data_IF_179651727594
#
_entry.id   IF_179651727594
#
_cell.length_a   1.000
_cell.length_b   1.000
_cell.length_c   1.000
_cell.angle_alpha   90.00
_cell.angle_beta   90.00
_cell.angle_gamma   90.00
#
_symmetry.space_group_name_H-M   'P 1'
#
loop_
_entity.id
_entity.type
_entity.pdbx_description
1 polymer ?
#
# COMPACT_ATOMS: atom_id res chain seq x y z
N UNK A 1 -8.07 -0.02 -17.44
CA UNK A 1 -7.92 0.36 -16.00
C UNK A 1 -6.86 1.81 -16.28
N UNK A 2 -7.56 2.90 -15.87
CA UNK A 2 -6.66 3.96 -15.61
C UNK A 2 -5.24 3.50 -14.56
N UNK A 3 -4.14 3.56 -15.22
CA UNK A 3 -3.08 3.48 -14.05
C UNK A 3 -2.69 4.45 -13.17
N UNK A 4 -2.21 3.49 -12.24
CA UNK A 4 -2.35 3.23 -10.67
C UNK A 4 -1.61 5.26 -10.55
N UNK A 5 -0.60 5.64 -11.20
CA UNK A 5 -0.05 7.33 -10.77
C UNK A 5 -0.59 8.24 -11.59
N UNK A 6 -1.81 7.77 -12.33
CA UNK A 6 -2.54 8.70 -12.95
C UNK A 6 -3.63 9.30 -12.01
N UNK A 7 -4.16 7.98 -11.36
CA UNK A 7 -5.35 8.14 -10.56
C UNK A 7 -5.07 8.84 -9.12
N UNK A 8 -3.54 8.28 -8.95
CA UNK A 8 -2.65 9.23 -7.73
C UNK A 8 -2.89 10.83 -7.97
N UNK A 9 -1.76 11.35 -8.91
CA UNK A 9 -1.95 12.29 -9.45
C UNK A 9 -3.69 13.21 -9.30
N UNK A 10 -4.26 12.75 -10.30
CA UNK A 10 -5.80 12.98 -10.06
C UNK A 10 -6.39 12.98 -8.69
N UNK A 11 -6.28 12.13 -7.51
CA UNK A 11 -6.79 12.42 -6.24
C UNK A 11 -5.67 13.59 -5.43
N UNK A 12 -4.75 13.40 -5.32
CA UNK A 12 -4.24 14.69 -4.81
C UNK A 12 -4.51 16.53 -5.95
N UNK A 13 -4.66 16.18 -7.07
CA UNK A 13 -5.83 17.44 -7.33
C UNK A 13 -6.63 17.90 -6.96
N UNK A 14 -7.66 16.59 -7.27
CA UNK A 14 -9.01 16.88 -6.52
C UNK A 14 -8.93 17.03 -5.13
N UNK A 15 -8.52 16.68 -4.12
CA UNK A 15 -8.27 16.65 -2.91
C UNK A 15 -7.43 17.70 -2.14
N UNK A 16 -6.82 17.93 -3.09
CA UNK A 16 -5.61 19.04 -2.50
C UNK A 16 -4.70 19.11 -1.65
N UNK A 17 -4.62 16.88 -1.54
CA UNK A 17 -4.34 16.37 -0.25
C UNK A 17 -3.29 15.44 -0.51
N UNK A 18 -2.23 15.13 0.57
CA UNK A 18 -1.17 14.27 0.45
C UNK A 18 -1.55 13.11 1.30
N UNK A 19 -2.89 13.06 2.18
CA UNK A 19 -2.96 12.63 3.13
C UNK A 19 -3.95 10.95 2.69
N UNK A 20 -3.53 9.87 3.38
CA UNK A 20 -3.66 8.92 3.13
C UNK A 20 -4.12 7.94 4.96
N UNK A 21 -5.14 7.47 4.41
CA UNK A 21 -5.73 6.72 5.89
C UNK A 21 -5.87 5.83 5.59
N UNK A 22 -4.72 5.33 7.02
CA UNK A 22 -4.99 3.67 7.09
C UNK A 22 -6.25 3.46 7.92
N UNK A 23 -6.86 1.85 7.39
CA UNK A 23 -7.49 1.47 7.85
C UNK A 23 -7.23 -0.29 8.83
N UNK A 24 -6.69 -0.27 9.71
CA UNK A 24 -6.39 -1.11 10.65
C UNK A 24 -7.45 -1.36 11.81
N UNK A 25 -8.57 -1.92 11.55
CA UNK A 25 -9.16 -1.86 12.51
C UNK A 25 -9.53 -3.08 13.79
N UNK A 26 -8.59 -2.64 14.28
CA UNK A 26 -8.45 -3.61 15.37
C UNK A 26 -9.81 -3.18 16.77
N UNK A 27 -10.56 -4.79 17.01
CA UNK A 27 -11.88 -4.83 17.15
C UNK A 27 -11.51 -4.57 19.14
N UNK A 28 -10.41 -5.20 20.02
CA UNK A 28 -10.41 -3.99 21.15
C UNK A 28 -9.85 -2.82 20.92
N UNK A 29 -10.15 -1.92 20.45
CA UNK A 29 -9.41 -0.28 20.33
C UNK A 29 -11.07 -0.22 19.53
N UNK A 30 -11.82 -0.80 19.27
CA UNK A 30 -13.05 0.10 18.31
C UNK A 30 -13.79 -0.08 19.49
N UNK A 31 -15.21 1.03 19.20
CA UNK A 31 -15.76 1.59 20.04
C UNK A 31 -16.97 0.33 20.06
N UNK A 32 -17.54 0.24 21.58
CA UNK A 32 -18.28 -0.87 21.94
C UNK A 32 -19.48 -1.49 20.90
N UNK A 33 -19.60 -0.05 20.18
CA UNK A 33 -21.04 -0.28 19.09
C UNK A 33 -20.88 -0.86 17.73
N UNK A 34 -19.84 -0.77 17.54
CA UNK A 34 -19.36 -1.92 16.76
C UNK A 34 -18.88 -3.23 17.06
N UNK A 35 -18.26 -3.39 17.85
CA UNK A 35 -17.69 -4.45 18.07
C UNK A 35 -18.98 -5.57 18.38
N UNK A 36 -20.32 -5.21 19.09
CA UNK A 36 -21.31 -6.33 19.06
C UNK A 36 -22.31 -6.27 17.52
N UNK A 37 -21.84 -6.00 16.60
CA UNK A 37 -22.25 -5.95 15.12
C UNK A 37 -21.62 -7.15 14.64
N UNK A 38 -22.96 -7.83 13.53
CA UNK A 38 -21.75 -9.04 13.10
C UNK A 38 -20.72 -8.08 11.66
N UNK A 39 -21.47 -6.76 11.30
CA UNK A 39 -20.60 -6.66 10.37
C UNK A 39 -19.60 -5.19 11.41
N UNK A 40 -19.27 -5.39 12.09
CA UNK A 40 -19.03 -4.52 13.40
C UNK A 40 -17.82 -3.32 12.57
N UNK A 41 -16.53 -4.70 11.72
CA UNK A 41 -15.87 -3.91 11.48
C UNK A 41 -15.85 -3.10 10.29
N UNK A 42 -16.47 -3.56 9.11
CA UNK A 42 -17.02 -2.65 8.02
C UNK A 42 -17.74 -1.43 8.07
N UNK A 43 -18.80 -1.67 9.60
CA UNK A 43 -19.22 -0.29 10.00
C UNK A 43 -18.42 0.85 10.46
N UNK A 44 -17.02 0.35 11.30
CA UNK A 44 -16.36 1.14 11.73
C UNK A 44 -15.96 2.06 10.63
N UNK A 45 -15.07 1.36 9.83
CA UNK A 45 -14.14 1.66 8.68
C UNK A 45 -15.35 2.12 7.52
N UNK A 46 -16.51 2.31 7.18
CA UNK A 46 -17.02 3.09 6.39
C UNK A 46 -17.30 4.54 7.54
N UNK A 47 -17.60 4.64 8.46
CA UNK A 47 -17.93 6.03 9.36
C UNK A 47 -16.46 6.31 9.22
N UNK A 48 -15.11 5.92 9.13
CA UNK A 48 -13.92 6.33 9.10
C UNK A 48 -13.67 7.08 7.49
N UNK A 49 -14.43 6.11 6.75
CA UNK A 49 -14.01 6.89 4.95
C UNK A 49 -14.89 7.93 4.81
N UNK A 50 -16.34 7.93 5.57
CA UNK A 50 -17.28 8.83 5.32
C UNK A 50 -16.64 10.33 5.83
N UNK A 51 -16.24 9.97 7.02
CA UNK A 51 -15.33 11.06 7.75
C UNK A 51 -14.35 11.89 7.29
N UNK A 52 -13.77 11.34 6.80
CA UNK A 52 -11.99 11.19 6.14
C UNK A 52 -12.10 11.63 4.31
N UNK A 53 -12.87 10.98 3.88
CA UNK A 53 -13.16 10.88 2.47
C UNK A 53 -12.35 11.85 1.51
N UNK A 54 -12.91 13.36 1.98
CA UNK A 54 -13.16 14.57 1.17
C UNK A 54 -11.65 15.70 1.70
N UNK A 55 -11.16 14.65 2.33
CA UNK A 55 -9.29 15.06 2.85
C UNK A 55 -8.12 14.48 2.79
N UNK A 56 -8.61 13.45 1.72
CA UNK A 56 -7.45 12.76 1.65
C UNK A 56 -7.31 11.97 0.24
N UNK A 57 -6.18 11.72 -0.65
CA UNK A 57 -6.21 10.62 -1.50
C UNK A 57 -6.03 9.74 -1.64
N UNK A 58 -5.94 9.00 -0.32
CA UNK A 58 -6.21 7.67 -0.65
C UNK A 58 -6.52 6.93 0.85
N UNK A 59 -7.24 5.59 0.42
CA UNK A 59 -7.40 4.77 2.20
C UNK A 59 -6.26 3.74 1.52
N UNK A 60 -5.99 3.07 2.87
CA UNK A 60 -5.20 1.95 2.79
C UNK A 60 -5.39 0.81 3.83
N UNK A 61 -6.07 0.20 3.18
CA UNK A 61 -6.58 -0.88 4.38
C UNK A 61 -5.42 -1.98 4.44
N UNK A 62 -5.40 -2.38 5.88
CA UNK A 62 -4.40 -3.86 5.92
C UNK A 62 -4.65 -4.70 6.04
N UNK A 63 -4.40 -6.08 5.24
CA UNK A 63 -5.79 -6.78 5.15
C UNK A 63 -5.12 -7.78 6.49
N UNK A 64 -4.02 -7.68 7.26
CA UNK A 64 -4.01 -8.39 8.11
C UNK A 64 -5.17 -8.19 9.41
N UNK A 65 -5.11 -7.15 9.41
CA UNK A 65 -6.50 -6.82 10.80
C UNK A 65 -8.04 -7.66 10.08
N UNK A 66 -8.40 -7.83 9.08
CA UNK A 66 -9.45 -8.23 8.73
C UNK A 66 -9.17 -10.31 8.44
N UNK A 67 -7.89 -10.28 8.14
CA UNK A 67 -7.74 -11.74 8.13
C UNK A 67 -7.46 -12.57 9.09
N UNK A 68 -6.90 -11.92 10.48
CA UNK A 68 -7.09 -12.27 11.80
C UNK A 68 -8.77 -12.43 12.38
N UNK A 69 -9.53 -11.54 12.06
CA UNK A 69 -10.58 -11.89 12.31
C UNK A 69 -11.77 -12.42 11.48
N UNK A 70 -11.33 -13.25 10.32
CA UNK A 70 -11.89 -13.82 9.40
C UNK A 70 -13.13 -12.92 8.58
N UNK A 71 -12.28 -11.89 8.26
CA UNK A 71 -13.15 -10.65 8.28
C UNK A 71 -12.62 -10.21 6.57
N UNK A 72 -12.50 -10.78 5.88
CA UNK A 72 -12.57 -11.03 4.33
C UNK A 72 -13.40 -9.90 3.46
N UNK A 73 -14.35 -10.97 3.88
CA UNK A 73 -15.55 -10.46 3.00
C UNK A 73 -16.08 -9.19 3.63
N UNK A 74 -15.62 -8.54 4.98
CA UNK A 74 -16.00 -6.90 5.79
C UNK A 74 -15.02 -5.93 4.60
N UNK A 75 -13.91 -6.64 4.39
CA UNK A 75 -12.31 -6.18 3.69
C UNK A 75 -13.19 -5.95 1.99
N UNK A 76 -13.82 -6.87 2.11
CA UNK A 76 -14.59 -7.14 0.15
C UNK A 76 -15.44 -5.79 0.29
N UNK A 77 -16.11 -5.78 1.51
CA UNK A 77 -17.37 -4.48 1.20
C UNK A 77 -16.91 -3.09 1.35
N UNK A 78 -15.61 -2.67 2.79
CA UNK A 78 -15.20 -1.50 2.38
C UNK A 78 -14.43 -1.26 1.05
N UNK A 79 -14.08 -2.28 0.42
CA UNK A 79 -13.38 -1.92 -0.68
C UNK A 79 -14.30 -1.09 -1.76
N UNK A 80 -15.56 -1.97 -2.11
CA UNK A 80 -16.14 -1.81 -3.02
C UNK A 80 -17.48 -0.45 -2.75
N UNK A 81 -17.13 -0.23 -1.08
CA UNK A 81 -18.24 0.75 -0.86
C UNK A 81 -16.76 2.32 -1.53
N UNK A 82 -15.93 2.21 -0.96
CA UNK A 82 -15.11 3.34 -1.28
C UNK A 82 -14.71 3.55 -3.23
N UNK A 83 -15.09 2.09 -3.73
CA UNK A 83 -15.14 2.49 -5.45
C UNK A 83 -16.28 3.04 -5.94
N UNK A 84 -17.51 2.32 -5.29
CA UNK A 84 -18.74 3.08 -5.52
C UNK A 84 -19.02 4.67 -4.80
N UNK A 85 -18.93 4.68 -3.50
CA UNK A 85 -19.31 6.10 -3.30
C UNK A 85 -17.60 7.09 -3.13
N UNK A 86 -17.01 6.22 -3.11
CA UNK A 86 -15.75 7.76 -3.47
C UNK A 86 -14.86 7.57 -4.71
N UNK A 87 -14.84 7.46 -6.10
CA UNK A 87 -14.36 6.79 -7.15
C UNK A 87 -12.96 7.62 -7.39
N UNK A 88 -12.71 8.72 -6.76
CA UNK A 88 -11.72 9.34 -6.96
C UNK A 88 -10.40 9.20 -5.67
N UNK A 89 -11.04 8.57 -4.99
CA UNK A 89 -10.11 7.90 -3.94
C UNK A 89 -9.08 7.12 -4.50
N UNK A 90 -8.10 7.04 -4.09
CA UNK A 90 -7.09 5.67 -4.69
C UNK A 90 -7.10 4.43 -3.37
N UNK A 91 -7.55 3.59 -3.77
CA UNK A 91 -7.20 2.27 -2.66
C UNK A 91 -6.19 1.75 -3.01
N UNK A 92 -5.08 1.40 -1.87
CA UNK A 92 -4.11 0.32 -1.43
C UNK A 92 -4.22 -0.24 -0.54
N UNK A 93 -3.90 -1.55 -1.21
CA UNK A 93 -3.87 -3.03 -0.30
C UNK A 93 -2.49 -2.91 0.65
N UNK A 94 -2.65 -2.43 1.73
CA UNK A 94 -1.61 -2.88 2.36
C UNK A 94 -1.27 -4.50 2.95
N UNK A 95 -0.75 -5.11 2.01
CA UNK A 95 -0.51 -6.44 2.60
C UNK A 95 0.82 -6.99 2.23
N UNK A 96 2.16 -6.29 2.12
CA UNK A 96 3.09 -6.30 2.29
C UNK A 96 3.43 -8.29 1.08
N UNK A 97 3.05 -8.18 0.32
CA UNK A 97 2.65 -9.78 -0.44
C UNK A 97 4.41 -9.79 -0.59
N UNK A 98 5.21 -10.86 -0.63
CA UNK A 98 6.52 -11.41 -1.37
C UNK A 98 6.67 -12.89 -1.16
N UNK A 99 6.21 -13.16 -3.35
CA UNK A 99 6.17 -14.99 -3.63
C UNK A 99 6.67 -14.81 -4.42
N UNK A 100 6.76 -16.21 -5.20
CA UNK A 100 6.83 -16.02 -6.51
C UNK A 100 6.18 -16.96 -7.83
N UNK A 101 6.42 -16.88 -8.93
CA UNK A 101 5.51 -17.63 -10.07
C UNK A 101 3.80 -17.22 -9.82
N UNK A 102 3.67 -18.77 -9.60
CA UNK A 102 2.10 -18.65 -9.83
C UNK A 102 1.46 -18.03 -8.40
N UNK A 103 2.05 -18.33 -7.27
CA UNK A 103 1.75 -17.91 -5.96
C UNK A 103 1.74 -16.58 -5.98
N UNK A 104 2.46 -15.57 -6.57
CA UNK A 104 2.53 -14.22 -6.76
C UNK A 104 1.32 -13.58 -7.76
N UNK A 105 1.30 -14.41 -8.81
CA UNK A 105 0.18 -13.82 -9.45
C UNK A 105 -1.30 -14.18 -9.33
N UNK A 106 -1.11 -15.11 -7.70
CA UNK A 106 -2.31 -15.35 -6.78
C UNK A 106 -2.99 -14.13 -6.50
N UNK A 107 -1.67 -13.56 -5.30
CA UNK A 107 -2.03 -12.35 -4.86
C UNK A 107 -2.50 -11.58 -5.50
N UNK A 108 -1.36 -11.46 -7.15
CA UNK A 108 -2.02 -10.09 -7.82
C UNK A 108 -3.33 -10.04 -8.56
N UNK A 109 -4.00 -11.05 -8.54
CA UNK A 109 -5.58 -11.29 -8.01
C UNK A 109 -5.82 -10.67 -7.03
N UNK A 110 -5.60 -11.40 -6.17
CA UNK A 110 -6.28 -11.07 -5.00
C UNK A 110 -6.17 -9.57 -4.41
N UNK A 111 -5.12 -8.51 -4.66
CA UNK A 111 -5.31 -7.90 -4.91
C UNK A 111 -5.50 -6.75 -5.65
N UNK A 112 -5.84 -6.73 -7.07
CA UNK A 112 -6.45 -5.92 -8.25
C UNK A 112 -7.95 -6.36 -8.56
N UNK A 113 -8.13 -7.91 -8.65
CA UNK A 113 -9.45 -8.58 -8.82
C UNK A 113 -10.44 -8.80 -8.07
N UNK A 114 -10.33 -9.16 -6.79
CA UNK A 114 -10.62 -9.26 -5.79
C UNK A 114 -11.18 -8.17 -4.69
N UNK A 115 -10.27 -7.31 -4.45
CA UNK A 115 -9.97 -6.17 -3.51
C UNK A 115 -10.36 -4.89 -4.27
N UNK A 116 -10.31 -4.91 -5.53
CA UNK A 116 -10.21 -3.67 -6.76
C UNK A 116 -8.99 -2.86 -6.66
N UNK A 117 -7.95 -3.21 -5.57
CA UNK A 117 -7.11 -1.95 -5.20
C UNK A 117 -6.31 -1.39 -6.55
N UNK A 118 -6.31 -0.42 -6.12
CA UNK A 118 -5.52 0.58 -7.40
C UNK A 118 -3.77 0.04 -7.30
N UNK A 119 -3.06 0.02 -6.31
CA UNK A 119 -1.58 -0.44 -5.88
C UNK A 119 -1.82 -1.33 -4.59
N UNK A 120 -0.84 -2.07 -4.29
CA UNK A 120 -0.38 -3.32 -3.00
C UNK A 120 0.75 -2.89 -2.61
N UNK A 121 1.27 -3.18 -1.49
CA UNK A 121 2.49 -3.01 -1.15
C UNK A 121 3.10 -4.23 -0.88
N UNK A 122 4.49 -4.36 -1.31
CA UNK A 122 4.93 -5.73 -1.54
C UNK A 122 6.51 -5.59 -1.01
N UNK A 123 7.13 -6.79 -0.38
CA UNK A 123 7.95 -7.13 0.04
C UNK A 123 9.02 -7.51 -1.01
N UNK A 124 10.46 -6.82 -1.53
CA UNK A 124 11.53 -6.77 -2.33
C UNK A 124 12.64 -7.69 -2.09
N UNK A 125 12.31 -8.69 -1.04
CA UNK A 125 13.31 -9.29 -0.58
C UNK A 125 13.38 -10.72 -1.64
N UNK A 126 12.51 -11.11 -2.21
CA UNK A 126 12.93 -11.92 -3.45
C UNK A 126 12.89 -11.34 -4.71
N UNK A 127 13.03 -10.37 -4.69
CA UNK A 127 13.79 -9.73 -6.11
C UNK A 127 12.32 -9.18 -7.32
N UNK A 128 13.01 -8.98 -8.30
CA UNK A 128 12.26 -8.23 -9.61
C UNK A 128 11.26 -9.12 -10.17
N UNK A 129 11.30 -10.41 -10.28
CA UNK A 129 10.60 -11.16 -10.89
C UNK A 129 9.57 -11.97 -10.03
N UNK A 130 9.66 -11.36 -8.46
CA UNK A 130 8.66 -11.47 -7.55
C UNK A 130 7.41 -10.60 -7.84
N UNK A 131 7.57 -9.49 -8.41
CA UNK A 131 6.97 -8.36 -8.51
C UNK A 131 6.53 -8.10 -10.22
N UNK A 132 7.02 -9.16 -10.67
CA UNK A 132 6.30 -8.81 -11.76
C UNK A 132 4.92 -9.27 -12.47
N UNK A 133 4.41 -10.00 -11.98
CA UNK A 133 2.94 -10.75 -12.20
C UNK A 133 2.02 -9.58 -11.58
N UNK A 134 2.52 -8.77 -10.31
CA UNK A 134 1.53 -7.10 -10.09
C UNK A 134 1.49 -6.70 -11.06
N UNK A 135 2.65 -6.41 -12.13
CA UNK A 135 2.49 -5.36 -12.63
C UNK A 135 1.97 -5.78 -14.14
N UNK A 136 2.16 -6.96 -14.15
CA UNK A 136 1.29 -7.85 -15.29
C UNK A 136 -0.17 -7.54 -15.43
N UNK A 137 -0.88 -7.62 -14.03
CA UNK A 137 -1.97 -7.43 -13.51
C UNK A 137 -2.60 -6.10 -14.01
N UNK A 138 -1.93 -5.45 -13.68
CA UNK A 138 -1.95 -3.69 -14.57
C UNK A 138 -2.12 -2.89 -12.99
N UNK A 139 -1.68 -3.30 -11.93
CA UNK A 139 -1.82 -2.51 -10.74
C UNK A 139 -0.46 -1.84 -10.40
N UNK A 140 -0.19 -0.97 -9.50
CA UNK A 140 0.47 -0.02 -8.86
C UNK A 140 1.09 -1.07 -7.45
N UNK A 141 2.40 -1.19 -7.72
CA UNK A 141 3.58 -1.94 -6.60
C UNK A 141 4.26 -1.03 -5.71
N UNK A 142 4.04 -1.08 -4.72
CA UNK A 142 4.42 0.09 -3.81
C UNK A 142 5.52 -0.90 -2.67
N UNK A 143 7.18 -0.67 -2.98
CA UNK A 143 7.92 -1.55 -2.40
C UNK A 143 8.34 -1.02 -0.84
N UNK A 144 8.72 -2.15 -0.58
CA UNK A 144 9.24 -1.88 1.18
C UNK A 144 10.53 -1.32 1.09
N UNK A 145 10.74 -0.07 1.15
CA UNK A 145 12.09 0.39 1.32
C UNK A 145 13.44 0.76 2.59
N UNK A 146 12.24 1.81 3.68
CA UNK A 146 12.79 1.80 4.61
C UNK A 146 11.91 1.59 5.79
N UNK A 147 11.46 0.83 6.61
CA UNK A 147 10.83 0.72 7.35
C UNK A 147 10.65 0.99 8.62
N UNK A 148 9.62 1.39 9.53
CA UNK A 148 10.10 2.14 10.68
C UNK A 148 10.31 1.60 12.35
N UNK A 149 9.76 0.29 11.70
CA UNK A 149 10.19 -0.59 13.04
C UNK A 149 12.08 -1.28 13.09
N UNK A 150 12.25 -1.12 14.87
CA UNK A 150 13.28 -1.19 14.75
C UNK A 150 14.16 -2.36 14.48
N UNK A 151 13.78 -3.43 13.74
CA UNK A 151 14.34 -4.95 13.01
C UNK A 151 14.55 -4.57 11.38
N UNK A 152 13.94 -2.98 11.23
CA UNK A 152 14.34 -2.69 9.73
C UNK A 152 15.96 -2.48 9.98
N UNK A 153 16.57 -2.10 10.22
CA UNK A 153 17.92 -2.30 10.92
C UNK A 153 18.93 -3.10 10.32
N UNK A 154 18.44 -4.60 10.99
CA UNK A 154 19.07 -5.52 10.86
C UNK A 154 19.14 -6.24 9.34
N UNK A 155 18.61 -5.96 8.33
CA UNK A 155 19.52 -5.64 7.07
C UNK A 155 19.30 -4.53 6.48
N UNK A 156 18.28 -3.84 6.39
CA UNK A 156 18.41 -2.27 5.58
C UNK A 156 18.89 -1.44 5.59
N UNK A 157 20.07 -1.61 6.82
CA UNK A 157 21.07 -0.61 6.95
C UNK A 157 22.10 -1.46 6.41
N UNK A 158 22.76 -2.45 6.29
CA UNK A 158 24.21 -3.35 6.46
C UNK A 158 24.50 -2.86 4.66
N UNK A 159 25.84 -2.60 5.07
CA UNK A 159 26.24 -2.15 4.01
C UNK A 159 26.74 -2.79 2.51
N UNK A 160 26.53 -2.03 1.31
CA UNK A 160 26.39 -3.26 -0.13
C UNK A 160 27.21 -2.75 -1.13
N UNK A 161 28.35 -2.15 -0.31
CA UNK A 161 29.16 -1.31 -1.34
C UNK A 161 29.89 -0.19 -1.08
N UNK A 162 29.56 0.79 0.49
CA UNK A 162 29.47 1.66 0.93
C UNK A 162 28.38 2.55 0.80
N UNK A 163 26.76 1.80 0.70
CA UNK A 163 25.73 2.03 0.61
C UNK A 163 24.82 1.30 1.24
N UNK A 164 24.06 1.48 2.59
CA UNK A 164 23.24 0.82 2.79
C UNK A 164 22.15 0.24 1.79
N UNK A 165 21.75 -1.07 2.44
CA UNK A 165 20.53 -2.17 1.15
C UNK A 165 19.63 -1.25 0.60
N UNK A 166 19.14 -0.29 1.85
CA UNK A 166 17.80 0.12 1.63
C UNK A 166 17.67 1.50 0.29
N UNK A 167 19.59 2.05 -0.18
CA UNK A 167 19.55 2.56 -1.21
C UNK A 167 19.44 1.90 -2.64
N UNK A 168 19.91 0.04 -2.36
CA UNK A 168 20.19 -0.46 -3.30
C UNK A 168 18.39 -0.96 -3.79
N UNK A 169 18.19 -0.59 -2.49
CA UNK A 169 16.35 -0.74 -2.84
C UNK A 169 15.45 -0.04 -3.94
N UNK A 170 15.96 1.43 -3.34
CA UNK A 170 15.39 2.62 -3.89
C UNK A 170 15.55 2.49 -5.59
N UNK A 171 17.08 2.22 -5.74
CA UNK A 171 17.79 2.29 -6.86
C UNK A 171 17.21 1.39 -7.90
N UNK A 172 16.96 -0.15 -7.69
CA UNK A 172 16.63 -1.07 -8.08
C UNK A 172 14.43 -0.54 -8.45
N UNK A 173 14.36 -0.04 -7.61
CA UNK A 173 12.51 0.17 -7.62
C UNK A 173 12.53 1.49 -8.87
N UNK A 174 13.31 2.37 -8.60
CA UNK A 174 13.51 3.53 -9.57
C UNK A 174 14.20 3.33 -11.16
N UNK A 175 15.10 2.24 -10.99
CA UNK A 175 15.32 1.78 -12.29
C UNK A 175 14.89 1.09 -13.13
N UNK A 176 14.30 -0.10 -12.27
CA UNK A 176 13.91 -1.20 -12.81
C UNK A 176 12.11 -1.67 -13.22
N UNK A 177 12.06 -1.48 -11.35
CA UNK A 177 10.74 -1.38 -11.79
C UNK A 177 9.75 -0.72 -12.36
N UNK A 178 10.08 0.52 -12.41
CA UNK A 178 9.58 1.82 -12.83
C UNK A 178 9.25 1.38 -14.72
N UNK A 179 10.30 0.52 -15.10
CA UNK A 179 10.34 0.47 -16.85
C UNK A 179 9.04 -0.69 -16.69
N UNK A 180 8.65 -1.68 -15.51
CA UNK A 180 7.83 -2.25 -15.69
C UNK A 180 6.44 -1.72 -15.20
N UNK A 181 5.72 -0.56 -14.86
CA UNK A 181 4.69 -0.32 -14.52
C UNK A 181 4.81 0.97 -13.76
N UNK A 182 3.68 1.11 -12.72
CA UNK A 182 3.44 1.86 -12.33
C UNK A 182 4.19 1.57 -10.86
N UNK A 183 5.23 2.09 -9.97
CA UNK A 183 5.35 2.00 -8.85
C UNK A 183 5.73 2.97 -7.71
N UNK A 184 5.46 2.48 -6.73
CA UNK A 184 6.13 3.59 -5.28
C UNK A 184 6.95 2.88 -3.94
N UNK A 185 7.31 3.70 -2.99
CA UNK A 185 8.06 2.92 -1.72
C UNK A 185 7.55 2.91 -0.76
N UNK A 186 8.11 2.30 0.13
CA UNK A 186 7.57 2.71 1.33
C UNK A 186 8.75 3.19 2.56
N UNK A 187 8.54 4.35 2.98
CA UNK A 187 9.79 5.09 4.03
C UNK A 187 9.10 5.54 4.90
N UNK A 188 9.66 4.69 6.25
CA UNK A 188 9.27 5.58 7.46
C UNK A 188 9.18 6.92 7.93
N UNK A 189 8.12 7.49 8.11
CA UNK A 189 8.39 8.79 8.71
C UNK A 189 9.30 9.34 9.99
N UNK A 190 9.89 8.49 10.48
CA UNK A 190 10.30 8.41 11.79
C UNK A 190 12.00 8.50 11.08
N UNK A 191 12.39 8.53 10.07
CA UNK A 191 13.43 8.61 9.42
C UNK A 191 14.02 9.81 8.04
N UNK A 192 13.59 10.96 8.85
CA UNK A 192 13.83 12.00 7.74
C UNK A 192 14.93 11.89 6.93
N UNK A 193 16.29 11.84 7.36
CA UNK A 193 17.42 11.90 6.36
C UNK A 193 17.32 10.57 5.45
N UNK A 194 17.16 9.24 5.53
CA UNK A 194 17.10 8.30 4.47
C UNK A 194 15.66 8.58 4.05
N UNK A 195 14.64 9.27 4.39
CA UNK A 195 13.73 10.01 3.72
C UNK A 195 14.43 11.32 2.03
N UNK A 196 14.69 12.05 3.09
CA UNK A 196 15.36 12.66 2.20
C UNK A 196 16.70 12.28 1.10
N UNK A 197 17.21 11.07 1.45
CA UNK A 197 18.58 10.76 0.89
C UNK A 197 17.37 9.37 -0.43
N UNK A 198 16.31 9.09 -0.16
CA UNK A 198 15.78 7.89 -0.94
C UNK A 198 14.59 9.23 -1.85
N UNK A 199 14.23 10.08 -1.64
CA UNK A 199 13.83 10.99 -2.75
C UNK A 199 14.79 11.71 -3.79
N UNK A 200 16.24 11.56 -3.20
CA UNK A 200 17.11 11.86 -4.53
C UNK A 200 17.33 11.10 -5.62
N UNK A 201 17.22 9.89 -5.10
CA UNK A 201 17.18 8.46 -6.06
C UNK A 201 15.80 8.45 -6.47
N UNK A 202 15.00 8.40 -6.44
CA UNK A 202 13.30 8.18 -6.80
C UNK A 202 12.94 9.01 -7.51
N UNK A 203 13.35 10.60 -7.35
CA UNK A 203 12.45 11.42 -8.26
C UNK A 203 11.12 11.93 -7.54
N UNK A 204 10.62 11.35 -8.62
CA UNK A 204 8.75 12.35 -7.93
C UNK A 204 8.30 10.65 -8.12
N UNK A 205 8.87 9.62 -7.74
CA UNK A 205 7.80 8.11 -7.93
C UNK A 205 7.17 8.76 -6.24
N UNK A 206 6.18 8.34 -5.79
CA UNK A 206 5.24 8.57 -4.84
C UNK A 206 5.64 7.78 -3.98
N UNK A 207 6.01 8.29 -2.46
CA UNK A 207 6.72 7.83 -1.26
C UNK A 207 5.38 7.42 -0.33
N UNK A 208 5.00 6.72 0.14
CA UNK A 208 3.65 5.94 1.21
C UNK A 208 5.03 5.81 2.74
#
# INVERSE_FOLDING_TARGET
>A
SVAFLDRLNRAWSLSQSNLCVGLDPDPSKMPSRFSSQPNGIANFCIEIIDATADLVCAFKPQIAYFAAQRAEDQLETICNYIRSSHPDVVLILDAKRGDIGSTAANYAIEAFIRFGADAVTVNPYLGTDSVEPFFEAGGGVIGLCRTSNPGGDDLQMLDTGGEPLFVRVAEMIAQQWSKLGDCGLVVGATYPNELSQVRQIVGDLPIL
#
